data_IF_070843474322
#
_entry.id   IF_070843474322
#
_cell.length_a   1.000
_cell.length_b   1.000
_cell.length_c   1.000
_cell.angle_alpha   90.00
_cell.angle_beta   90.00
_cell.angle_gamma   90.00
#
_symmetry.space_group_name_H-M   'P 1'
#
loop_
_entity.id
_entity.type
_entity.pdbx_description
1 polymer ?
#
# COMPACT_ATOMS: atom_id res chain seq x y z
N UNK A 1 -25.81 -4.21 -7.47
CA UNK A 1 -24.12 -3.99 -6.63
C UNK A 1 -24.73 -5.98 -6.35
N UNK A 2 -23.39 -6.51 -5.98
CA UNK A 2 -23.83 -7.90 -5.97
C UNK A 2 -23.22 -8.01 -4.31
N UNK A 3 -23.38 -8.74 -3.21
CA UNK A 3 -22.57 -9.03 -2.09
C UNK A 3 -21.22 -9.51 -2.20
N UNK A 4 -20.46 -8.21 -1.53
CA UNK A 4 -18.81 -8.96 -1.89
C UNK A 4 -18.39 -10.32 -1.64
N UNK A 5 -17.81 -10.57 -2.24
CA UNK A 5 -16.79 -11.86 -2.44
C UNK A 5 -15.57 -11.97 -1.60
N UNK A 6 -15.16 -13.16 -1.11
CA UNK A 6 -14.00 -13.25 -0.29
C UNK A 6 -14.00 -12.42 1.30
N UNK A 7 -14.74 -12.13 1.87
CA UNK A 7 -15.28 -11.58 3.01
C UNK A 7 -16.40 -12.08 4.12
N UNK A 8 -16.15 -12.07 5.58
CA UNK A 8 -17.28 -12.48 6.01
C UNK A 8 -18.85 -12.10 5.70
N UNK A 9 -19.76 -12.64 5.80
CA UNK A 9 -20.64 -12.71 5.30
C UNK A 9 -21.51 -11.47 5.66
N UNK A 10 -21.32 -11.09 6.72
CA UNK A 10 -22.13 -9.42 7.44
C UNK A 10 -21.25 -8.69 6.54
N UNK A 11 -20.06 -8.55 6.59
CA UNK A 11 -19.23 -7.32 6.21
C UNK A 11 -19.22 -7.35 4.76
N UNK A 12 -19.61 -8.61 3.82
CA UNK A 12 -20.14 -8.35 2.23
C UNK A 12 -21.47 -8.20 2.49
N UNK A 13 -22.79 -8.40 3.37
CA UNK A 13 -23.22 -7.36 3.22
C UNK A 13 -23.31 -5.80 2.93
N UNK A 14 -22.53 -5.57 4.43
CA UNK A 14 -23.30 -4.44 4.72
C UNK A 14 -21.95 -3.46 3.71
N UNK A 15 -20.91 -3.84 3.13
CA UNK A 15 -20.07 -3.31 2.02
C UNK A 15 -21.03 -3.04 0.84
N UNK A 16 -21.83 -4.16 0.08
CA UNK A 16 -22.93 -4.04 -0.58
C UNK A 16 -23.86 -3.11 -0.25
N UNK A 17 -24.17 -2.92 0.61
CA UNK A 17 -25.41 -1.54 0.94
C UNK A 17 -25.08 -0.36 0.84
N UNK A 18 -23.79 -0.41 1.80
CA UNK A 18 -23.20 1.47 1.68
C UNK A 18 -22.82 1.75 0.22
N UNK A 19 -22.13 0.20 -0.45
CA UNK A 19 -21.64 0.46 -1.88
C UNK A 19 -23.08 1.37 -2.77
N UNK A 20 -24.09 0.94 -2.72
CA UNK A 20 -25.60 1.21 -3.34
C UNK A 20 -25.87 2.34 -2.57
N UNK A 21 -25.39 3.04 -1.39
CA UNK A 21 -26.07 3.74 -0.57
C UNK A 21 -25.18 5.36 -1.14
N UNK A 22 -23.58 4.84 -0.89
CA UNK A 22 -23.02 5.44 -1.80
C UNK A 22 -22.81 6.12 -3.25
N UNK A 23 -23.77 5.49 -4.15
CA UNK A 23 -24.38 5.83 -5.27
C UNK A 23 -25.15 6.89 -5.19
N UNK A 24 -25.96 7.20 -4.50
CA UNK A 24 -27.10 8.62 -4.21
C UNK A 24 -26.61 10.30 -4.62
N UNK A 25 -25.46 10.27 -4.16
CA UNK A 25 -24.90 11.64 -4.58
C UNK A 25 -24.50 11.92 -5.89
N UNK A 26 -24.23 10.75 -6.80
CA UNK A 26 -24.19 10.91 -8.03
C UNK A 26 -25.64 10.71 -8.77
N UNK A 27 -26.66 10.70 -7.88
CA UNK A 27 -28.23 10.34 -8.98
C UNK A 27 -28.31 8.97 -9.99
N UNK A 28 -27.30 8.49 -9.47
CA UNK A 28 -27.42 6.50 -9.57
C UNK A 28 -28.22 5.82 -9.43
N UNK A 29 -29.25 5.29 -9.32
CA UNK A 29 -30.59 4.31 -9.01
C UNK A 29 -29.68 2.80 -8.50
N UNK A 30 -29.32 2.84 -7.46
CA UNK A 30 -28.56 0.83 -7.29
C UNK A 30 -29.68 0.66 -6.51
N UNK A 31 -29.44 -1.10 -6.14
CA UNK A 31 -29.86 -1.87 -5.16
C UNK A 31 -29.19 -3.15 -5.05
N UNK A 32 -28.64 -3.92 -3.91
CA UNK A 32 -28.28 -4.79 -3.70
C UNK A 32 -29.40 -5.62 -3.74
N UNK A 33 -27.88 -7.15 -4.93
CA UNK A 33 -28.39 -8.03 -6.12
C UNK A 33 -28.97 -9.12 -5.23
N UNK A 34 -30.39 -9.48 -5.41
CA UNK A 34 -30.78 -10.02 -7.19
C UNK A 34 -31.67 -8.95 -7.41
N UNK A 35 -31.18 -7.82 -8.64
CA UNK A 35 -32.50 -7.20 -8.96
C UNK A 35 -32.52 -7.56 -10.85
N UNK A 36 -33.67 -7.80 -10.93
CA UNK A 36 -33.68 -8.18 -12.82
C UNK A 36 -34.08 -7.09 -13.58
N UNK A 37 -33.91 -6.36 -13.40
CA UNK A 37 -33.95 -4.63 -14.15
C UNK A 37 -32.61 -3.84 -14.12
N UNK A 38 -31.29 -4.24 -13.51
CA UNK A 38 -30.09 -3.45 -13.38
C UNK A 38 -29.46 -3.79 -15.04
N UNK A 39 -29.26 -2.30 -15.28
CA UNK A 39 -28.33 -2.16 -17.08
C UNK A 39 -27.11 -2.30 -16.20
N UNK A 40 -26.59 -2.58 -15.38
CA UNK A 40 -25.19 -2.33 -14.85
C UNK A 40 -25.16 -3.54 -13.57
N UNK A 41 -24.20 -4.17 -13.84
CA UNK A 41 -23.88 -5.43 -12.46
C UNK A 41 -22.23 -4.88 -12.11
N UNK A 42 -22.56 -4.91 -10.55
CA UNK A 42 -20.81 -4.41 -10.14
C UNK A 42 -21.13 -6.33 -9.07
N UNK A 43 -19.98 -6.25 -9.39
CA UNK A 43 -19.17 -7.27 -9.01
C UNK A 43 -18.02 -7.09 -7.84
N UNK A 44 -17.59 -7.60 -6.44
CA UNK A 44 -16.53 -6.70 -6.01
C UNK A 44 -16.17 -8.22 -5.10
N UNK A 45 -14.87 -8.63 -5.04
CA UNK A 45 -14.13 -9.68 -4.66
C UNK A 45 -12.50 -8.90 -3.54
N UNK A 46 -12.58 -9.36 -2.30
CA UNK A 46 -12.03 -9.12 -1.55
C UNK A 46 -10.78 -10.18 -1.30
N UNK A 47 -9.44 -9.71 -1.38
CA UNK A 47 -8.20 -10.61 -1.79
C UNK A 47 -7.66 -10.45 -0.25
N UNK A 48 -7.43 -11.22 0.41
CA UNK A 48 -6.33 -10.68 1.64
C UNK A 48 -5.40 -11.29 1.41
N UNK A 49 -4.22 -10.71 2.33
CA UNK A 49 -2.55 -10.85 2.32
C UNK A 49 -2.82 -12.01 3.22
N UNK A 50 -1.49 -13.32 2.81
CA UNK A 50 -1.65 -14.27 3.88
C UNK A 50 -0.81 -13.32 5.48
N UNK A 51 -0.15 -12.39 5.13
CA UNK A 51 0.56 -11.54 6.50
C UNK A 51 -0.54 -10.71 7.01
N UNK A 52 -1.47 -10.50 8.10
CA UNK A 52 -2.09 -9.47 8.56
C UNK A 52 -1.43 -8.60 9.15
N UNK A 53 -0.16 -8.33 8.47
CA UNK A 53 -0.03 -6.93 8.91
C UNK A 53 0.70 -6.29 7.16
N UNK A 54 0.79 -6.77 6.30
CA UNK A 54 0.54 -6.51 5.03
C UNK A 54 0.00 -5.29 4.84
N UNK A 55 0.53 -4.24 4.14
CA UNK A 55 0.07 -2.61 3.76
C UNK A 55 0.09 -2.65 2.62
N UNK A 56 -0.98 -2.81 2.03
CA UNK A 56 -2.73 -3.44 2.25
C UNK A 56 -2.62 -4.62 2.61
N UNK A 57 -3.51 -5.12 3.86
CA UNK A 57 -3.84 -6.18 4.11
C UNK A 57 -5.06 -6.82 3.06
N UNK A 58 -5.88 -5.74 2.29
CA UNK A 58 -6.98 -6.09 2.04
C UNK A 58 -6.62 -5.44 0.57
N UNK A 59 -6.99 -6.30 -0.57
CA UNK A 59 -7.48 -5.64 -2.07
C UNK A 59 -8.79 -6.09 -3.01
N UNK A 60 -9.82 -5.17 -2.78
CA UNK A 60 -10.86 -5.21 -3.68
C UNK A 60 -10.84 -5.33 -4.91
N UNK A 61 -10.66 -6.52 -5.56
CA UNK A 61 -11.29 -6.42 -7.10
C UNK A 61 -12.68 -6.12 -7.49
N UNK A 62 -12.95 -5.11 -8.00
CA UNK A 62 -14.20 -4.89 -8.95
C UNK A 62 -14.40 -4.89 -10.22
N UNK A 63 -15.27 -5.67 -10.88
CA UNK A 63 -16.05 -5.33 -11.51
C UNK A 63 -17.15 -5.05 -12.03
N UNK A 64 -16.93 -3.88 -13.19
CA UNK A 64 -18.35 -3.39 -13.64
C UNK A 64 -18.48 -3.78 -14.69
N UNK A 65 -20.22 -4.77 -15.02
CA UNK A 65 -20.15 -4.88 -16.44
C UNK A 65 -21.64 -4.65 -16.60
N UNK A 66 -22.10 -4.62 -17.86
CA UNK A 66 -23.39 -4.66 -18.34
C UNK A 66 -24.37 -5.78 -17.99
N UNK A 67 -25.68 -5.30 -18.47
CA UNK A 67 -26.75 -6.86 -18.29
C UNK A 67 -26.25 -7.75 -19.25
N UNK A 68 -25.53 -7.22 -20.64
CA UNK A 68 -25.44 -8.61 -21.49
C UNK A 68 -23.65 -9.26 -21.08
N UNK A 69 -23.51 -8.93 -20.07
CA UNK A 69 -21.93 -9.30 -19.61
C UNK A 69 -20.75 -8.36 -19.88
N UNK A 70 -21.00 -7.50 -20.72
CA UNK A 70 -19.56 -6.98 -21.64
C UNK A 70 -18.63 -6.38 -20.18
N UNK A 71 -17.69 -6.30 -19.80
CA UNK A 71 -16.77 -6.47 -18.78
C UNK A 71 -16.91 -4.40 -18.96
N UNK A 72 -17.32 -3.44 -18.66
CA UNK A 72 -17.04 -1.97 -18.94
C UNK A 72 -15.90 -1.38 -18.33
N UNK A 73 -15.31 -2.22 -16.95
CA UNK A 73 -14.06 -1.74 -16.07
C UNK A 73 -13.70 -3.10 -14.95
N UNK A 74 -12.39 -3.28 -14.96
CA UNK A 74 -12.08 -3.81 -13.97
C UNK A 74 -10.83 -2.97 -13.10
N UNK A 75 -11.35 -2.86 -11.59
CA UNK A 75 -10.76 -1.66 -10.73
C UNK A 75 -10.18 -2.60 -9.68
N UNK A 76 -8.91 -2.23 -9.45
CA UNK A 76 -8.47 -2.64 -8.33
C UNK A 76 -8.84 -1.41 -7.03
N UNK A 77 -8.70 -1.69 -5.88
CA UNK A 77 -8.63 -1.15 -4.81
C UNK A 77 -8.19 -1.59 -3.34
N UNK A 78 -7.13 -1.19 -3.42
CA UNK A 78 -6.66 -1.48 -2.00
C UNK A 78 -6.90 -1.11 -0.68
N UNK A 79 -7.51 -1.61 0.40
CA UNK A 79 -7.96 -1.07 1.84
C UNK A 79 -6.96 -0.98 2.78
N UNK A 80 -6.98 1.02 2.85
CA UNK A 80 -5.95 0.86 3.77
C UNK A 80 -6.83 1.21 5.45
N UNK A 81 -6.67 -0.16 5.74
CA UNK A 81 -7.27 -0.54 7.02
C UNK A 81 -6.11 -1.42 7.99
N UNK A 82 -5.61 -1.85 9.17
CA UNK A 82 -5.50 -2.75 10.19
C UNK A 82 -6.34 -3.97 9.42
N UNK A 83 -5.66 -5.46 9.74
CA UNK A 83 -6.35 -6.44 9.44
C UNK A 83 -7.64 -6.51 10.60
N UNK A 84 -7.31 -5.84 11.98
CA UNK A 84 -8.71 -6.16 12.78
C UNK A 84 -9.63 -4.75 12.62
N UNK A 85 -9.15 -3.94 11.72
CA UNK A 85 -9.96 -2.68 11.31
C UNK A 85 -11.37 -3.54 10.03
N UNK A 86 -10.44 -4.30 9.23
CA UNK A 86 -11.49 -4.75 8.35
C UNK A 86 -12.29 -6.35 8.48
N UNK A 87 -11.54 -6.68 9.68
CA UNK A 87 -12.20 -8.38 10.00
C UNK A 87 -13.55 -7.50 11.19
N UNK A 88 -12.90 -6.47 11.69
CA UNK A 88 -14.22 -6.68 12.78
C UNK A 88 -15.26 -5.08 12.30
N UNK A 89 -15.10 -5.17 10.81
CA UNK A 89 -16.17 -4.36 10.00
C UNK A 89 -15.77 -3.02 10.17
N UNK A 90 -14.60 -1.43 10.74
CA UNK A 90 -14.80 -0.66 11.00
C UNK A 90 -15.87 0.13 10.35
N UNK A 91 -16.98 0.69 11.00
CA UNK A 91 -17.66 1.52 9.80
C UNK A 91 -16.70 2.76 8.73
N UNK A 92 -15.90 3.37 9.41
CA UNK A 92 -15.33 4.65 8.83
C UNK A 92 -14.54 3.79 7.37
N UNK A 93 -13.69 1.88 7.57
CA UNK A 93 -13.14 1.59 6.54
C UNK A 93 -14.44 1.16 5.53
N UNK A 94 -15.35 0.97 6.18
CA UNK A 94 -16.47 0.30 5.05
C UNK A 94 -17.19 1.45 3.93
N UNK A 95 -17.32 2.98 4.81
CA UNK A 95 -17.88 3.98 4.20
C UNK A 95 -16.76 4.88 2.89
N UNK A 96 -15.25 4.53 3.31
CA UNK A 96 -14.09 4.84 2.53
C UNK A 96 -14.29 4.07 1.67
N UNK A 97 -14.59 2.56 1.46
CA UNK A 97 -14.27 1.66 0.57
C UNK A 97 -15.73 1.86 -0.21
N UNK A 98 -16.52 2.16 0.02
CA UNK A 98 -18.09 2.44 -1.06
C UNK A 98 -18.07 3.18 -1.52
N UNK A 99 -17.40 4.63 -1.15
CA UNK A 99 -17.26 6.01 -1.42
C UNK A 99 -17.18 5.94 -2.83
N UNK A 100 -15.21 5.24 -2.72
CA UNK A 100 -14.54 5.51 -3.43
C UNK A 100 -14.71 4.49 -4.64
N UNK A 101 -14.96 3.17 -5.11
CA UNK A 101 -15.78 2.66 -5.58
C UNK A 101 -16.89 3.45 -6.70
N UNK A 102 -17.74 3.98 -5.53
CA UNK A 102 -18.78 4.32 -6.09
C UNK A 102 -18.64 5.36 -7.22
N UNK A 103 -17.75 6.84 -6.56
CA UNK A 103 -17.05 7.77 -7.50
C UNK A 103 -16.55 7.42 -8.12
N UNK A 104 -15.72 6.25 -8.61
CA UNK A 104 -15.24 5.57 -9.94
C UNK A 104 -15.85 5.11 -11.02
N UNK A 105 -17.29 4.52 -10.32
CA UNK A 105 -17.70 3.87 -11.42
C UNK A 105 -18.76 4.49 -11.02
N UNK A 106 -19.53 5.99 -11.24
CA UNK A 106 -20.27 7.08 -11.53
C UNK A 106 -19.23 7.95 -12.22
N UNK A 107 -18.10 8.16 -12.30
CA UNK A 107 -17.13 8.51 -13.60
C UNK A 107 -17.32 7.33 -14.71
N UNK A 108 -17.10 6.59 -14.81
CA UNK A 108 -17.14 5.14 -15.82
C UNK A 108 -18.64 5.82 -17.01
N UNK A 109 -19.36 5.56 -15.97
CA UNK A 109 -20.67 5.44 -16.46
C UNK A 109 -21.30 6.65 -16.99
N UNK A 110 -20.93 7.83 -16.50
CA UNK A 110 -21.18 9.25 -17.48
C UNK A 110 -20.26 9.24 -18.35
N UNK A 111 -19.53 8.07 -19.13
CA UNK A 111 -18.43 8.63 -20.08
C UNK A 111 -17.00 9.52 -20.13
N UNK A 112 -16.69 9.35 -18.69
CA UNK A 112 -15.49 10.30 -18.08
C UNK A 112 -14.68 8.85 -18.21
N UNK A 113 -14.34 8.59 -19.02
CA UNK A 113 -13.05 7.74 -18.63
C UNK A 113 -12.27 7.74 -17.85
N UNK A 114 -12.62 6.20 -16.58
CA UNK A 114 -11.88 6.69 -15.69
C UNK A 114 -10.42 6.88 -15.77
N UNK A 115 -10.23 7.54 -14.31
CA UNK A 115 -8.31 7.44 -14.45
C UNK A 115 -8.57 6.34 -14.25
N UNK A 116 -7.96 5.27 -15.39
CA UNK A 116 -6.58 4.56 -15.52
C UNK A 116 -5.82 5.03 -14.48
N UNK A 117 -5.67 4.50 -13.33
CA UNK A 117 -4.00 5.23 -12.54
C UNK A 117 -3.03 5.74 -13.54
N UNK A 118 -2.96 7.04 -14.17
CA UNK A 118 -2.36 7.05 -14.89
C UNK A 118 -1.15 7.27 -14.25
N UNK A 119 0.36 6.63 -14.77
CA UNK A 119 1.28 5.98 -14.04
C UNK A 119 1.67 7.11 -13.42
N UNK A 120 1.80 7.79 -12.55
CA UNK A 120 1.91 8.85 -11.70
C UNK A 120 2.87 9.55 -12.25
N UNK A 121 2.78 10.82 -12.77
CA UNK A 121 4.45 11.60 -13.09
C UNK A 121 5.79 11.18 -11.95
N UNK A 122 4.56 11.09 -11.02
CA UNK A 122 5.87 10.88 -9.38
C UNK A 122 5.24 9.69 -9.15
N UNK A 123 6.09 8.30 -9.54
CA UNK A 123 6.39 7.10 -8.86
C UNK A 123 6.88 6.97 -7.60
N UNK A 124 5.84 6.96 -6.53
CA UNK A 124 6.22 7.26 -5.16
C UNK A 124 7.13 6.10 -4.46
N UNK A 125 7.05 5.93 -3.19
CA UNK A 125 8.09 4.36 -2.32
C UNK A 125 6.51 3.99 -2.25
N UNK A 126 6.96 2.27 -2.51
CA UNK A 126 5.69 1.31 -2.02
C UNK A 126 6.77 0.88 -0.35
N UNK A 127 5.76 0.60 0.50
CA UNK A 127 6.36 0.36 2.01
C UNK A 127 6.17 -1.17 2.11
N UNK A 128 6.83 -2.09 1.75
CA UNK A 128 6.61 -3.68 2.63
C UNK A 128 6.92 -3.60 3.67
N UNK A 129 5.72 -4.52 4.37
CA UNK A 129 6.05 -5.09 6.47
C UNK A 129 7.22 -4.71 6.30
N UNK A 130 7.92 -4.54 7.45
CA UNK A 130 9.25 -4.57 8.09
C UNK A 130 8.84 -6.26 8.85
N UNK A 131 10.04 -7.13 8.82
CA UNK A 131 10.01 -8.35 9.41
C UNK A 131 11.34 -8.20 10.61
N UNK A 132 11.06 -9.32 11.89
CA UNK A 132 12.31 -9.75 12.47
C UNK A 132 12.21 -9.04 13.39
N UNK A 133 11.11 -7.83 13.42
CA UNK A 133 10.95 -7.10 14.92
C UNK A 133 10.28 -7.80 16.01
N UNK A 134 10.81 -8.00 17.20
CA UNK A 134 10.50 -8.34 18.07
C UNK A 134 8.63 -8.08 18.76
N UNK A 135 7.62 -8.31 19.31
CA UNK A 135 6.64 -8.10 19.67
C UNK A 135 5.29 -7.33 18.61
N UNK A 136 5.17 -6.03 18.59
CA UNK A 136 3.97 -5.56 17.86
C UNK A 136 5.07 -4.40 16.81
N UNK A 137 6.66 -5.00 16.77
CA UNK A 137 7.57 -4.09 16.49
C UNK A 137 7.46 -4.18 14.88
N UNK A 138 7.42 -5.11 14.34
CA UNK A 138 6.87 -5.46 13.01
C UNK A 138 6.26 -3.96 11.91
N UNK A 139 4.85 -4.10 12.74
CA UNK A 139 3.49 -3.23 12.24
C UNK A 139 4.10 -2.04 12.90
N UNK A 140 4.88 -1.37 14.32
CA UNK A 140 5.31 0.42 14.28
C UNK A 140 6.05 0.17 13.92
N UNK A 141 7.06 -0.27 13.43
CA UNK A 141 8.35 0.27 12.43
C UNK A 141 7.75 0.51 10.66
N UNK A 142 6.89 -0.65 10.54
CA UNK A 142 6.34 -0.40 9.53
C UNK A 142 5.75 0.94 9.27
N UNK A 143 4.32 1.45 10.08
CA UNK A 143 3.82 2.84 10.07
C UNK A 143 4.71 3.60 10.40
N UNK A 144 5.78 3.53 10.83
CA UNK A 144 6.96 4.66 11.92
C UNK A 144 7.66 5.43 10.13
N UNK A 145 8.40 4.04 9.78
CA UNK A 145 8.88 4.58 8.52
C UNK A 145 8.01 5.18 7.60
N UNK A 146 7.10 4.64 7.04
CA UNK A 146 6.40 5.31 6.33
C UNK A 146 5.70 7.00 6.66
N UNK A 147 5.21 7.25 7.50
CA UNK A 147 5.40 8.24 8.39
C UNK A 147 6.19 9.42 8.17
N UNK A 148 7.69 8.81 8.55
CA UNK A 148 8.71 9.49 8.70
C UNK A 148 9.32 9.82 7.00
N UNK A 149 9.31 8.81 6.14
CA UNK A 149 9.19 9.33 4.55
C UNK A 149 8.01 10.60 3.87
N UNK A 150 6.95 10.09 4.73
CA UNK A 150 6.04 11.05 4.41
C UNK A 150 6.48 12.63 4.30
N UNK A 151 6.76 12.43 5.98
CA UNK A 151 7.48 13.82 6.51
C UNK A 151 8.54 15.06 6.22
N UNK A 152 9.15 13.83 5.71
CA UNK A 152 10.17 13.98 5.12
C UNK A 152 9.96 14.15 3.36
N UNK A 153 8.84 14.45 3.13
CA UNK A 153 8.08 14.93 1.50
C UNK A 153 8.22 14.14 0.45
N UNK A 154 8.54 12.64 0.68
CA UNK A 154 8.62 11.56 0.24
C UNK A 154 6.94 10.75 -0.55
N UNK A 155 6.61 10.83 -1.66
CA UNK A 155 5.46 10.03 -1.99
C UNK A 155 5.48 8.41 -1.70
N UNK A 156 4.65 8.62 -0.78
CA UNK A 156 4.49 6.71 -1.02
C UNK A 156 2.78 6.46 -2.36
N UNK A 157 3.24 5.20 -2.26
CA UNK A 157 2.44 4.80 -3.27
C UNK A 157 1.91 3.56 -2.58
N UNK A 158 0.14 2.76 -2.82
CA UNK A 158 -0.27 1.40 -1.97
C UNK A 158 -0.05 0.37 -3.15
N UNK A 159 0.97 1.03 -4.16
CA UNK A 159 0.45 -0.03 -5.24
C UNK A 159 2.20 -0.74 -5.76
N UNK A 160 2.41 -1.67 -5.53
CA UNK A 160 3.95 -2.09 -5.49
C UNK A 160 4.23 -2.12 -7.04
N UNK A 161 2.84 -1.98 -8.04
CA UNK A 161 3.55 -2.20 -9.28
C UNK A 161 3.54 -0.82 -9.86
N UNK A 162 2.87 0.22 -9.45
CA UNK A 162 3.20 1.51 -9.63
C UNK A 162 4.41 2.64 -8.80
N UNK A 163 4.88 1.85 -7.61
CA UNK A 163 6.24 2.18 -7.25
C UNK A 163 7.21 2.38 -7.94
N UNK A 164 7.93 3.38 -7.43
CA UNK A 164 9.75 3.77 -8.39
C UNK A 164 10.52 2.75 -7.82
N UNK A 165 10.29 2.78 -6.25
CA UNK A 165 11.32 1.86 -5.71
C UNK A 165 10.05 0.85 -4.54
N UNK A 166 10.44 0.14 -3.78
CA UNK A 166 10.17 -0.89 -2.86
C UNK A 166 11.11 -0.92 -2.17
N UNK A 167 10.49 -0.82 -0.76
CA UNK A 167 11.15 -0.32 0.67
C UNK A 167 11.31 -1.77 0.99
N UNK A 168 12.24 -2.66 2.17
CA UNK A 168 11.97 -3.94 2.94
C UNK A 168 12.87 -3.06 3.99
N UNK A 169 12.32 -3.80 5.22
CA UNK A 169 12.85 -3.22 6.72
C UNK A 169 13.16 -5.39 7.10
N UNK A 170 14.75 -5.20 7.24
CA UNK A 170 14.58 -6.24 8.33
C UNK A 170 15.39 -5.83 9.64
N UNK A 171 14.75 -6.61 10.78
CA UNK A 171 15.24 -6.07 11.94
C UNK A 171 16.10 -7.59 12.28
N UNK A 172 17.01 -7.87 12.94
CA UNK A 172 17.83 -8.57 13.64
C UNK A 172 18.59 -8.32 15.01
N UNK A 173 17.75 -9.08 16.21
CA UNK A 173 18.17 -8.77 17.61
C UNK A 173 19.01 -9.94 18.38
N UNK A 174 20.47 -9.29 18.68
CA UNK A 174 21.41 -10.61 19.15
C UNK A 174 20.76 -10.73 19.87
N UNK A 175 21.49 -12.29 20.44
CA UNK A 175 21.06 -12.62 22.41
C UNK A 175 21.55 -11.28 23.03
N UNK A 176 21.33 -11.41 24.46
CA UNK A 176 22.10 -10.83 25.40
C UNK A 176 23.16 -11.67 25.26
N UNK A 177 24.08 -10.35 25.59
CA UNK A 177 25.48 -10.45 26.47
C UNK A 177 25.74 -9.61 27.85
N UNK A 178 25.76 -10.26 29.12
CA UNK A 178 25.91 -9.49 29.99
C UNK A 178 25.18 -7.83 30.14
N UNK A 179 23.32 -8.32 29.73
CA UNK A 179 22.79 -7.49 30.12
C UNK A 179 22.66 -6.44 28.78
N UNK A 180 23.27 -6.40 27.55
CA UNK A 180 23.17 -6.11 26.36
C UNK A 180 22.74 -6.42 25.26
N UNK A 181 21.95 -6.38 24.47
CA UNK A 181 21.79 -7.09 22.99
C UNK A 181 21.97 -5.84 22.01
N UNK A 182 22.91 -6.50 20.98
CA UNK A 182 22.97 -6.12 19.28
C UNK A 182 21.27 -6.13 18.61
N UNK A 183 21.66 -4.85 17.88
CA UNK A 183 20.06 -4.35 16.85
C UNK A 183 20.87 -4.78 15.73
N UNK A 184 20.36 -4.86 14.82
CA UNK A 184 20.94 -4.63 13.36
C UNK A 184 19.39 -3.95 12.60
N UNK A 185 19.25 -3.15 12.25
CA UNK A 185 17.99 -2.74 10.83
C UNK A 185 19.00 -2.69 9.32
N UNK A 186 18.73 -3.73 8.79
CA UNK A 186 18.49 -3.43 7.07
C UNK A 186 17.56 -3.09 6.42
N UNK A 187 17.28 -1.64 5.98
CA UNK A 187 17.07 -1.00 4.83
C UNK A 187 17.12 -0.96 3.42
N UNK A 188 16.35 -2.16 2.81
CA UNK A 188 16.66 -2.22 1.48
C UNK A 188 15.56 -1.49 0.49
N UNK A 189 16.22 -0.69 -0.46
CA UNK A 189 15.48 0.18 -1.75
C UNK A 189 15.69 -0.97 -2.37
N UNK A 190 14.61 -1.41 -3.77
CA UNK A 190 14.83 -2.44 -5.04
C UNK A 190 13.56 -1.04 -5.67
N UNK A 191 14.00 -1.71 -6.75
CA UNK A 191 13.16 -1.22 -8.18
C UNK A 191 12.15 -2.51 -8.21
N UNK A 192 10.53 -1.95 -8.40
CA UNK A 192 9.37 -3.35 -8.65
C UNK A 192 10.07 -4.17 -9.36
N UNK A 193 10.97 -4.58 -10.13
CA UNK A 193 11.50 -5.53 -11.41
C UNK A 193 12.62 -6.84 -10.17
N UNK A 194 12.23 -6.06 -9.46
CA UNK A 194 13.32 -7.00 -8.11
C UNK A 194 14.94 -6.27 -8.00
N UNK A 195 15.18 -5.30 -8.87
CA UNK A 195 16.63 -4.77 -8.72
C UNK A 195 16.96 -4.02 -7.71
N UNK A 196 18.13 -4.18 -6.76
CA UNK A 196 18.30 -3.68 -5.95
C UNK A 196 19.01 -1.90 -6.67
N UNK A 197 18.36 -1.06 -5.17
CA UNK A 197 19.02 0.29 -5.90
C UNK A 197 20.13 0.54 -4.51
N UNK A 198 19.95 -0.08 -3.62
CA UNK A 198 21.26 0.28 -2.31
C UNK A 198 20.31 -0.37 -1.05
N UNK A 199 21.10 -0.45 -0.11
CA UNK A 199 20.67 -0.34 1.81
C UNK A 199 20.92 0.49 2.34
N UNK A 200 20.47 0.98 3.46
CA UNK A 200 20.74 1.69 4.51
C UNK A 200 20.77 0.88 6.01
N UNK A 201 22.20 0.44 6.48
CA UNK A 201 22.00 0.15 7.69
C UNK A 201 22.52 0.72 9.00
N UNK A 202 21.19 0.34 10.18
CA UNK A 202 21.46 0.43 11.47
C UNK A 202 21.58 0.08 12.62
N UNK A 203 22.79 0.26 12.99
CA UNK A 203 23.50 -1.16 14.30
C UNK A 203 23.31 -0.35 15.20
N UNK A 204 23.06 -1.15 16.26
CA UNK A 204 23.05 -0.02 17.84
C UNK A 204 23.39 -1.57 18.34
N UNK A 205 23.52 -1.25 19.87
CA UNK A 205 23.49 -1.93 21.54
C UNK A 205 23.13 -1.60 22.25
N UNK A 206 21.78 -1.83 23.20
CA UNK A 206 20.65 -1.30 23.73
C UNK A 206 20.65 -2.15 24.81
N UNK A 207 20.33 -1.73 26.38
CA UNK A 207 19.75 -2.52 27.44
C UNK A 207 19.17 -4.05 26.68
N UNK A 208 19.57 -4.91 27.46
CA UNK A 208 18.80 -6.20 26.91
C UNK A 208 16.96 -5.58 27.88
N UNK A 209 15.86 -6.23 27.18
CA UNK A 209 14.58 -5.74 27.36
C UNK A 209 13.81 -4.59 26.80
N UNK A 210 14.93 -3.57 26.03
CA UNK A 210 14.67 -2.24 25.60
C UNK A 210 13.38 -2.54 24.33
N UNK A 211 12.84 -4.31 24.25
CA UNK A 211 11.86 -4.24 22.76
C UNK A 211 10.86 -5.18 23.66
N UNK A 212 10.54 -4.57 24.79
CA UNK A 212 9.49 -6.09 25.87
C UNK A 212 8.62 -4.52 25.83
N UNK A 213 8.67 -3.86 25.55
CA UNK A 213 7.62 -2.36 25.75
C UNK A 213 6.98 -2.15 24.89
N UNK A 214 5.72 -1.50 24.59
CA UNK A 214 5.40 -0.84 23.39
C UNK A 214 6.21 -0.25 22.36
N UNK A 215 6.10 -0.50 21.28
CA UNK A 215 6.89 -0.20 20.17
C UNK A 215 6.94 1.03 19.52
N UNK A 216 5.79 1.52 19.27
CA UNK A 216 5.53 3.26 18.67
C UNK A 216 6.55 4.00 19.11
N UNK A 217 6.69 4.17 20.10
CA UNK A 217 7.66 5.40 20.56
C UNK A 217 8.98 5.01 20.38
N UNK A 218 9.54 4.04 20.14
CA UNK A 218 11.01 3.27 20.06
C UNK A 218 10.94 3.21 18.04
N UNK A 219 9.81 2.70 17.66
CA UNK A 219 9.95 3.08 16.18
C UNK A 219 9.86 4.01 15.46
N UNK A 220 9.63 5.15 16.05
CA UNK A 220 9.50 6.41 15.57
C UNK A 220 11.23 6.94 15.86
N UNK A 221 11.56 6.25 16.89
CA UNK A 221 13.16 6.77 17.22
C UNK A 221 13.75 6.32 15.53
N UNK A 222 13.68 4.85 15.44
CA UNK A 222 14.14 4.52 14.26
C UNK A 222 14.14 4.77 13.36
N UNK A 223 13.14 5.15 12.93
CA UNK A 223 12.47 5.54 11.15
C UNK A 223 13.16 6.90 11.22
N UNK A 224 13.01 7.90 12.04
CA UNK A 224 13.62 9.29 11.91
C UNK A 224 15.23 9.35 11.65
N UNK A 225 15.92 7.92 12.01
CA UNK A 225 17.18 7.75 12.18
C UNK A 225 17.37 7.45 10.66
N UNK A 226 16.03 6.62 10.05
CA UNK A 226 16.44 5.36 8.93
C UNK A 226 16.06 6.44 7.99
N UNK A 227 15.56 7.62 7.89
CA UNK A 227 15.00 8.14 6.74
C UNK A 227 16.10 8.94 6.21
N UNK A 228 16.92 10.11 7.11
CA UNK A 228 18.28 10.18 5.81
C UNK A 228 18.93 9.06 5.16
N UNK A 229 19.21 8.12 5.65
CA UNK A 229 20.02 7.37 5.04
C UNK A 229 19.45 6.23 3.71
N UNK A 230 17.77 6.28 3.81
CA UNK A 230 17.20 5.99 2.65
C UNK A 230 17.64 7.22 1.77
N UNK A 231 17.03 8.09 1.64
CA UNK A 231 17.24 9.70 0.80
C UNK A 231 18.93 9.51 0.29
N UNK A 232 19.73 9.34 1.36
CA UNK A 232 20.99 9.17 0.40
C UNK A 232 20.90 8.40 -0.62
N UNK A 233 20.71 7.15 0.40
CA UNK A 233 20.75 5.77 -1.11
C UNK A 233 19.93 5.96 -2.39
N UNK A 234 18.92 7.32 -2.03
CA UNK A 234 18.00 7.84 -3.23
C UNK A 234 18.66 8.47 -4.27
N UNK A 235 19.39 9.51 -3.31
CA UNK A 235 20.47 10.72 -4.26
C UNK A 235 21.14 10.40 -4.99
N UNK A 236 21.74 9.21 -4.29
CA UNK A 236 23.19 8.43 -4.88
C UNK A 236 22.92 7.72 -5.95
N UNK A 237 21.83 6.99 -6.16
CA UNK A 237 21.49 6.28 -7.15
C UNK A 237 20.87 7.38 -8.46
N UNK A 238 20.46 8.17 -8.28
CA UNK A 238 19.81 8.82 -9.29
C UNK A 238 20.97 9.88 -9.92
N UNK A 239 21.49 10.16 -9.04
CA UNK A 239 22.97 10.78 -9.95
C UNK A 239 23.45 9.76 -11.08
N UNK A 240 23.95 8.69 -10.47
CA UNK A 240 24.26 7.50 -11.28
C UNK A 240 23.58 7.22 -12.60
N UNK A 241 22.43 7.53 -12.31
CA UNK A 241 21.91 6.70 -13.99
C UNK A 241 21.90 8.04 -14.64
N UNK A 242 21.41 9.28 -13.82
CA UNK A 242 21.86 10.78 -14.54
C UNK A 242 23.14 10.72 -14.99
N UNK A 243 24.48 10.31 -14.91
CA UNK A 243 25.90 10.69 -15.38
C UNK A 243 25.43 9.59 -16.36
N UNK A 244 24.99 8.01 -16.22
CA UNK A 244 24.82 7.24 -17.37
C UNK A 244 24.73 7.67 -18.42
N UNK A 245 23.17 7.83 -18.15
CA UNK A 245 22.19 8.95 -19.71
C UNK A 245 22.92 9.46 -20.21
N UNK A 246 23.83 10.91 -19.69
CA UNK A 246 24.25 11.69 -20.05
C UNK A 246 25.79 11.44 -20.91
N UNK A 247 26.47 10.07 -20.02
CA UNK A 247 27.63 9.73 -20.81
C UNK A 247 27.41 8.76 -22.03
N UNK A 248 25.92 8.18 -22.05
CA UNK A 248 25.69 7.64 -23.70
C UNK A 248 25.33 8.38 -24.56
N UNK A 249 24.83 9.87 -24.42
CA UNK A 249 24.59 10.97 -25.53
C UNK A 249 25.86 11.46 -26.33
N UNK A 250 26.87 11.37 -25.75
CA UNK A 250 28.06 11.40 -26.06
C UNK A 250 29.26 11.35 -27.45
N UNK A 251 28.87 9.67 -27.86
CA UNK A 251 29.30 9.34 -29.15
C UNK A 251 28.86 8.55 -30.25
N UNK A 252 28.95 8.50 -31.43
CA UNK A 252 29.93 8.81 -32.33
C UNK A 252 29.66 10.57 -33.16
N UNK A 253 29.99 11.72 -33.48
CA UNK A 253 29.86 12.13 -34.86
C UNK A 253 30.05 11.51 -35.97
N UNK A 254 29.23 11.40 -36.75
CA UNK A 254 29.23 10.09 -38.37
C UNK A 254 30.58 10.61 -39.10
N UNK A 255 31.81 10.46 -39.54
CA UNK A 255 32.63 10.34 -40.14
C UNK A 255 33.21 9.09 -41.35
#
# INVERSE_FOLDING_TARGET
VNPIEGTAPIMSKILARTTVDSFEPYGLPAGVAPFDASEYILHGRAHHDPNPNAIPYVTLHWQLSNKDGLLLADLEQPVDATSGEWEFGTPEVIIRVAEDVAHRVAAILAGIAPAQPEPAPDKGIFVMPVEGAPGDGDFSLTRAIAEALKVRGTRLTRYREQAKYVLTGLMEVSPSVQGRQGVRITWRLTRPDGKEVGKAEQDNTVPSGTFDTQWMPTARLIAAAAVDGIHEVIGGWEERERTLAEGRGLGVPDN
#
